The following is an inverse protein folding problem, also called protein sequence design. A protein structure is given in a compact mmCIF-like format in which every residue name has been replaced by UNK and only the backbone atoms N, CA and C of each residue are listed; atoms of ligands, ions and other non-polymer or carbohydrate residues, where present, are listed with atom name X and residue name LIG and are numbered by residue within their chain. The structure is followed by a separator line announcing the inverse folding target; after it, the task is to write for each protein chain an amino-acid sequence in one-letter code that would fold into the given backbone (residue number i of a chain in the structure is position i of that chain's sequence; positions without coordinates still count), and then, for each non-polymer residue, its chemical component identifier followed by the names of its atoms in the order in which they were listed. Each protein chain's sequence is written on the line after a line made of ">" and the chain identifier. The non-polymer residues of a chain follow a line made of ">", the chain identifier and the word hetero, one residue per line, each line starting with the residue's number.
data_IF_229128176369
#
_entry.id   IF_229128176369
#
_cell.length_a   1.000
_cell.length_b   1.000
_cell.length_c   1.000
_cell.angle_alpha   90.00
_cell.angle_beta   90.00
_cell.angle_gamma   90.00
#
_symmetry.space_group_name_H-M   'P 1'
#
loop_
_entity.id
_entity.type
_entity.pdbx_description
1 polymer ?
#
# COMPACT_ATOMS: atom_id res chain seq x y z
N UNK A 1 -63.13 52.99 -14.18
CA UNK A 1 -61.86 53.78 -13.66
C UNK A 1 -60.87 53.17 -13.14
N UNK A 2 -59.74 52.59 -13.75
CA UNK A 2 -58.87 52.24 -13.44
C UNK A 2 -58.51 50.64 -12.90
N UNK A 3 -58.19 49.88 -13.45
CA UNK A 3 -56.71 49.44 -14.12
C UNK A 3 -55.38 49.15 -13.00
N UNK A 4 -55.04 48.32 -12.91
CA UNK A 4 -53.79 47.80 -12.41
C UNK A 4 -53.94 45.94 -12.45
N UNK A 5 -53.59 45.51 -13.39
CA UNK A 5 -52.84 44.03 -13.91
C UNK A 5 -51.28 43.98 -12.84
N UNK A 6 -50.52 43.13 -11.63
CA UNK A 6 -49.69 43.17 -11.54
C UNK A 6 -49.81 41.45 -11.38
N UNK A 7 -48.97 40.76 -12.53
CA UNK A 7 -48.37 39.40 -12.53
C UNK A 7 -47.49 39.75 -11.86
N UNK A 8 -47.62 39.11 -9.94
CA UNK A 8 -46.43 39.08 -9.53
C UNK A 8 -45.61 37.84 -10.66
N UNK A 9 -44.58 38.04 -11.37
CA UNK A 9 -43.16 36.95 -12.34
C UNK A 9 -43.26 36.09 -11.41
N UNK A 10 -43.43 34.38 -11.83
CA UNK A 10 -42.64 33.29 -11.49
C UNK A 10 -41.67 33.50 -11.87
N UNK A 11 -40.67 33.71 -11.54
CA UNK A 11 -39.27 33.34 -12.19
C UNK A 11 -39.01 32.01 -11.35
N UNK A 12 -38.54 31.48 -12.30
CA UNK A 12 -37.79 30.23 -11.74
C UNK A 12 -36.33 30.46 -11.00
N UNK A 13 -36.68 30.35 -9.55
CA UNK A 13 -35.37 30.20 -8.90
C UNK A 13 -34.71 29.25 -9.74
N UNK A 14 -33.63 29.61 -10.27
CA UNK A 14 -32.61 28.75 -10.78
C UNK A 14 -32.29 27.42 -9.83
N UNK A 15 -32.40 26.26 -9.65
CA UNK A 15 -32.17 25.27 -9.02
C UNK A 15 -30.43 25.09 -8.87
N UNK A 16 -29.85 25.91 -8.52
CA UNK A 16 -28.20 25.62 -8.90
C UNK A 16 -28.21 24.28 -8.25
N UNK A 17 -27.98 23.09 -8.96
CA UNK A 17 -28.01 21.75 -8.55
C UNK A 17 -26.49 21.40 -7.88
N UNK A 18 -26.04 22.13 -6.85
CA UNK A 18 -24.87 22.46 -6.53
C UNK A 18 -25.64 20.99 -4.65
N UNK A 19 -25.42 19.78 -5.85
CA UNK A 19 -25.68 18.65 -5.00
C UNK A 19 -25.27 18.58 -3.54
N UNK A 20 -26.14 19.12 -2.93
CA UNK A 20 -25.39 19.40 -1.16
C UNK A 20 -25.64 17.31 -0.68
N UNK A 21 -23.98 17.14 -0.19
CA UNK A 21 -23.97 15.54 0.22
C UNK A 21 -24.94 14.77 1.10
N UNK A 22 -25.18 13.90 1.04
CA UNK A 22 -26.48 13.17 1.91
C UNK A 22 -26.13 13.02 3.33
N UNK A 23 -26.60 13.31 4.49
CA UNK A 23 -25.92 13.13 5.71
C UNK A 23 -24.95 11.26 5.66
N UNK A 24 -25.44 10.99 4.79
CA UNK A 24 -24.97 9.31 5.02
C UNK A 24 -23.35 9.44 3.94
N UNK A 25 -23.31 10.56 3.29
CA UNK A 25 -22.20 10.63 1.86
C UNK A 25 -20.82 11.53 2.89
N UNK A 26 -21.49 12.42 4.05
CA UNK A 26 -21.00 13.13 4.79
C UNK A 26 -20.02 12.18 5.84
N UNK A 27 -20.80 11.18 6.24
CA UNK A 27 -19.87 10.34 7.32
C UNK A 27 -19.05 9.14 6.46
N UNK A 28 -19.50 8.81 5.25
CA UNK A 28 -18.70 7.87 4.69
C UNK A 28 -16.87 8.57 4.06
N UNK A 29 -17.21 10.04 3.90
CA UNK A 29 -16.14 10.96 3.70
C UNK A 29 -15.28 11.24 4.54
N UNK A 30 -15.98 11.37 6.10
CA UNK A 30 -15.31 11.13 7.51
C UNK A 30 -14.26 10.31 7.79
N UNK A 31 -15.12 9.17 7.73
CA UNK A 31 -14.21 7.68 7.94
C UNK A 31 -13.59 7.26 7.37
N UNK A 32 -13.36 7.49 5.43
CA UNK A 32 -12.30 7.63 4.47
C UNK A 32 -11.06 8.51 5.17
N UNK A 33 -10.85 9.62 5.49
CA UNK A 33 -10.11 10.50 5.63
C UNK A 33 -9.58 10.14 6.95
N UNK A 34 -10.17 9.54 8.19
CA UNK A 34 -9.87 8.97 9.36
C UNK A 34 -8.89 8.03 9.18
N UNK A 35 -9.34 6.51 8.11
CA UNK A 35 -8.48 5.44 7.66
C UNK A 35 -7.81 5.85 6.94
N UNK A 36 -7.30 6.78 6.19
CA UNK A 36 -6.18 7.59 5.32
C UNK A 36 -5.02 7.93 6.26
N UNK A 37 -5.31 8.52 7.41
CA UNK A 37 -4.75 8.84 8.57
C UNK A 37 -3.95 7.74 9.51
N UNK A 38 -4.47 6.81 9.54
CA UNK A 38 -4.21 5.54 10.02
C UNK A 38 -3.33 4.97 9.46
N UNK A 39 -3.42 4.86 8.18
CA UNK A 39 -2.61 4.34 7.12
C UNK A 39 -1.37 4.87 7.19
N UNK A 40 -1.10 6.18 7.04
CA UNK A 40 -0.23 6.85 6.96
C UNK A 40 0.70 6.74 8.37
N UNK A 41 -0.27 6.74 9.66
CA UNK A 41 0.41 6.31 10.56
C UNK A 41 0.97 4.67 11.02
N UNK A 42 0.59 3.86 10.27
CA UNK A 42 1.19 2.73 9.89
C UNK A 42 2.38 2.44 9.00
N UNK A 43 2.83 3.67 8.51
CA UNK A 43 3.88 3.29 7.30
C UNK A 43 5.21 2.78 8.06
N UNK A 44 6.12 2.34 6.94
CA UNK A 44 7.50 2.21 7.06
C UNK A 44 8.20 3.23 7.46
N UNK A 45 9.39 3.48 8.24
CA UNK A 45 10.01 4.53 8.39
C UNK A 45 10.29 5.20 6.98
N UNK A 46 11.12 4.30 6.06
CA UNK A 46 11.46 4.53 5.03
C UNK A 46 10.16 5.29 3.99
N UNK A 47 9.04 4.07 3.71
CA UNK A 47 7.69 5.02 3.09
C UNK A 47 7.26 6.16 4.00
N UNK A 48 7.15 6.47 5.17
CA UNK A 48 6.82 7.86 5.59
C UNK A 48 7.67 8.77 5.49
N UNK A 49 8.79 8.65 4.75
CA UNK A 49 9.75 9.38 4.58
C UNK A 49 9.42 10.26 3.23
N UNK A 50 8.97 9.46 2.35
CA UNK A 50 8.82 9.25 0.93
C UNK A 50 7.95 10.25 0.81
N UNK A 51 6.73 10.42 1.89
CA UNK A 51 5.59 11.12 1.67
C UNK A 51 5.58 12.80 1.59
N UNK A 52 5.14 13.38 0.74
CA UNK A 52 5.28 14.68 0.95
C UNK A 52 3.90 15.50 1.17
N UNK A 53 3.72 15.89 2.31
CA UNK A 53 2.82 16.47 3.14
C UNK A 53 2.35 17.93 2.98
N UNK A 54 1.38 18.49 2.53
CA UNK A 54 1.69 19.78 1.89
C UNK A 54 1.01 20.93 3.36
N UNK A 55 1.14 20.01 4.45
CA UNK A 55 0.44 20.60 5.65
C UNK A 55 1.59 19.96 7.11
N UNK A 56 2.64 20.99 7.51
CA UNK A 56 3.37 20.97 8.52
C UNK A 56 2.59 20.12 9.59
N UNK A 57 1.45 20.69 10.10
CA UNK A 57 0.74 20.30 11.17
C UNK A 57 0.32 18.73 11.55
N UNK A 58 0.49 18.31 10.07
CA UNK A 58 -0.38 16.88 9.76
C UNK A 58 0.93 15.86 10.11
N UNK A 59 1.90 16.29 9.35
CA UNK A 59 3.13 15.60 9.72
C UNK A 59 3.77 15.72 11.03
N UNK A 60 3.52 16.49 11.89
CA UNK A 60 4.18 16.53 13.35
C UNK A 60 3.28 15.55 14.02
N UNK A 61 2.13 15.91 13.95
CA UNK A 61 1.25 14.81 14.31
C UNK A 61 1.29 13.57 14.06
N UNK A 62 1.97 12.62 12.86
CA UNK A 62 2.10 11.96 12.80
C UNK A 62 3.53 11.18 12.94
N UNK A 63 4.30 12.37 12.85
CA UNK A 63 5.78 11.78 14.00
C UNK A 63 5.19 11.87 15.41
N UNK A 64 4.39 12.62 16.18
CA UNK A 64 4.09 12.69 17.54
C UNK A 64 3.71 10.95 17.87
N UNK A 65 2.50 10.79 16.75
CA UNK A 65 1.75 9.01 17.13
C UNK A 65 3.08 8.36 16.76
N UNK A 66 3.78 8.37 16.21
CA UNK A 66 5.20 7.50 15.80
C UNK A 66 5.79 7.18 16.89
N UNK A 67 6.19 8.16 17.40
CA UNK A 67 7.30 8.28 18.65
C UNK A 67 6.38 7.62 19.72
N UNK A 68 5.18 7.81 20.13
CA UNK A 68 4.13 7.33 21.50
C UNK A 68 4.82 5.94 21.24
N UNK A 69 4.96 5.22 22.96
CA UNK A 69 5.00 3.75 23.15
C UNK A 69 3.68 3.26 22.91
N UNK A 70 3.74 1.60 21.74
CA UNK A 70 2.80 0.95 21.58
C UNK A 70 2.31 0.92 23.09
N UNK A 71 2.79 0.38 24.67
CA UNK A 71 2.11 0.55 25.48
C UNK A 71 1.03 1.59 25.75
N UNK A 72 1.46 2.71 25.33
CA UNK A 72 0.46 3.80 25.60
C UNK A 72 -0.70 3.99 24.92
N UNK A 73 -1.74 2.82 25.05
CA UNK A 73 -2.77 2.85 24.35
C UNK A 73 -3.89 4.28 24.16
N UNK A 74 -3.56 4.91 25.01
CA UNK A 74 -4.98 6.06 25.16
C UNK A 74 -3.92 7.16 24.66
N UNK A 75 -2.97 7.25 25.01
CA UNK A 75 -1.82 8.22 24.44
C UNK A 75 -2.31 8.26 22.74
N UNK A 76 -2.22 7.23 22.22
CA UNK A 76 -2.11 7.27 20.62
C UNK A 76 -3.27 7.36 20.22
N UNK A 77 -4.47 6.94 20.83
CA UNK A 77 -5.78 6.96 20.42
C UNK A 77 -6.29 8.20 20.21
N UNK A 78 -5.84 9.27 21.41
CA UNK A 78 -6.38 10.39 21.28
C UNK A 78 -5.56 11.47 20.18
N UNK A 79 -3.63 11.04 20.16
CA UNK A 79 -3.08 11.52 19.28
C UNK A 79 -3.75 11.09 17.66
N UNK A 80 -4.43 9.59 17.74
CA UNK A 80 -5.31 9.35 16.35
C UNK A 80 -6.44 10.28 16.34
N UNK A 81 -6.77 10.43 17.27
CA UNK A 81 -8.16 11.42 16.73
C UNK A 81 -7.98 13.07 16.61
N UNK A 82 -6.29 13.41 17.02
CA UNK A 82 -6.11 14.47 16.65
C UNK A 82 -5.67 14.27 14.97
N UNK A 83 -5.01 13.84 14.74
CA UNK A 83 -4.61 13.24 13.36
C UNK A 83 -6.20 13.27 12.69
N UNK A 84 -7.17 12.70 12.87
CA UNK A 84 -8.34 12.24 12.08
C UNK A 84 -8.96 13.80 12.31
N UNK A 85 -8.67 15.06 13.39
CA UNK A 85 -9.47 16.36 13.10
C UNK A 85 -8.67 16.96 11.49
N UNK A 86 -7.35 16.81 11.84
CA UNK A 86 -6.41 17.47 11.09
C UNK A 86 -6.48 17.00 9.00
N UNK A 87 -7.36 15.75 9.05
CA UNK A 87 -7.31 14.84 8.24
C UNK A 87 -8.51 15.81 7.16
N UNK A 88 -9.69 16.23 7.46
CA UNK A 88 -10.46 17.26 7.26
C UNK A 88 -9.88 18.27 6.85
N UNK A 89 -8.98 19.01 7.46
CA UNK A 89 -8.46 20.51 6.08
C UNK A 89 -7.21 19.59 4.74
N UNK A 90 -7.07 18.48 5.19
CA UNK A 90 -6.00 18.13 3.62
C UNK A 90 -6.82 17.52 2.45
N UNK A 91 -6.46 18.00 1.83
CA UNK A 91 -6.94 17.78 0.11
C UNK A 91 -6.58 16.54 0.24
N UNK A 92 -7.12 15.11 0.16
CA UNK A 92 -7.04 13.89 0.25
C UNK A 92 -6.37 13.06 -1.20
N UNK A 93 -6.56 13.65 -1.92
CA UNK A 93 -6.09 13.54 -3.37
C UNK A 93 -4.44 13.55 -3.55
N UNK A 94 -3.88 14.16 -3.17
CA UNK A 94 -2.79 14.26 -3.23
C UNK A 94 -1.96 12.96 -2.68
N UNK A 95 -2.44 13.02 -1.11
CA UNK A 95 -1.67 12.14 -0.58
C UNK A 95 -2.23 10.67 -0.32
N UNK A 96 -3.41 10.24 -0.82
CA UNK A 96 -3.86 9.08 -1.05
C UNK A 96 -3.38 8.60 -2.66
N UNK A 97 -2.83 9.24 -3.77
CA UNK A 97 -1.79 9.07 -4.79
C UNK A 97 -0.43 8.45 -4.27
N UNK A 98 0.20 8.96 -3.38
CA UNK A 98 1.38 8.85 -3.17
C UNK A 98 1.17 7.59 -2.36
N UNK A 99 0.20 7.47 -1.55
CA UNK A 99 0.07 6.15 -0.65
C UNK A 99 -0.20 4.82 -1.46
N UNK A 100 -0.89 5.14 -2.33
CA UNK A 100 -1.12 4.24 -3.57
C UNK A 100 0.05 3.23 -4.55
N UNK A 101 0.97 4.47 -4.51
CA UNK A 101 1.84 4.47 -5.97
C UNK A 101 2.81 3.48 -4.59
N UNK A 102 3.28 3.62 -3.22
CA UNK A 102 4.21 2.76 -2.94
C UNK A 102 3.35 1.69 -2.01
N UNK A 103 1.99 1.45 -2.21
CA UNK A 103 1.04 0.02 -2.21
C UNK A 103 1.53 -0.47 -3.11
N UNK A 104 1.84 -0.25 -4.69
CA UNK A 104 1.79 -1.33 -5.74
C UNK A 104 3.36 -1.49 -5.67
N UNK A 105 3.77 -0.43 -5.37
CA UNK A 105 5.77 -0.99 -5.48
C UNK A 105 5.87 -2.26 -4.25
N UNK A 106 5.05 -1.72 -3.09
CA UNK A 106 5.18 -3.16 -2.11
C UNK A 106 4.41 -4.42 -2.68
N UNK A 107 3.08 -4.23 -3.34
CA UNK A 107 2.22 -5.82 -3.88
C UNK A 107 2.90 -6.32 -5.51
N UNK A 108 3.90 -5.19 -5.91
CA UNK A 108 5.43 -5.96 -7.24
C UNK A 108 6.33 -6.87 -6.42
N UNK A 109 7.02 -5.93 -5.29
CA UNK A 109 8.15 -6.98 -4.92
C UNK A 109 7.72 -8.39 -3.86
N UNK A 110 6.26 -7.77 -2.94
CA UNK A 110 5.41 -8.88 -2.88
C UNK A 110 5.22 -10.40 -3.73
N UNK A 111 4.86 -9.72 -4.84
CA UNK A 111 4.70 -10.76 -6.31
C UNK A 111 5.68 -11.29 -6.78
N UNK A 112 6.89 -10.92 -6.78
CA UNK A 112 8.60 -11.18 -7.07
C UNK A 112 8.76 -12.51 -5.89
N UNK A 113 8.61 -11.86 -4.35
CA UNK A 113 8.98 -12.77 -3.26
C UNK A 113 7.86 -14.25 -3.59
N UNK A 114 6.62 -14.17 -4.04
CA UNK A 114 6.09 -15.37 -3.70
C UNK A 114 6.34 -16.45 -4.98
N UNK A 115 6.51 -15.69 -6.50
CA UNK A 115 7.12 -16.14 -7.68
C UNK A 115 8.00 -16.95 -7.11
N UNK A 116 9.65 -16.69 -6.61
CA UNK A 116 10.58 -17.23 -6.44
C UNK A 116 10.58 -18.29 -5.18
N UNK A 117 9.62 -17.85 -4.43
CA UNK A 117 9.30 -19.40 -3.28
C UNK A 117 8.50 -19.95 -4.10
N UNK A 118 7.36 -19.99 -5.26
CA UNK A 118 6.89 -21.20 -6.26
C UNK A 118 7.81 -21.61 -6.63
N UNK A 119 8.64 -20.95 -7.38
CA UNK A 119 9.77 -21.51 -8.15
C UNK A 119 10.69 -22.64 -7.64
N UNK A 120 10.84 -22.15 -6.44
CA UNK A 120 11.89 -23.04 -5.48
C UNK A 120 11.45 -24.29 -4.96
N UNK A 121 10.07 -23.94 -4.63
CA UNK A 121 9.59 -25.29 -4.58
C UNK A 121 8.85 -26.39 -6.22
N UNK A 122 8.67 -25.81 -6.88
CA UNK A 122 8.67 -26.69 -8.42
C UNK A 122 10.29 -27.31 -8.36
N UNK A 123 11.19 -26.59 -8.54
CA UNK A 123 12.48 -27.09 -8.95
C UNK A 123 12.93 -27.88 -8.26
N UNK A 124 12.69 -27.64 -6.72
CA UNK A 124 12.67 -29.04 -5.73
C UNK A 124 12.41 -30.39 -5.46
N UNK A 125 11.40 -30.16 -6.58
CA UNK A 125 10.17 -31.15 -6.69
C UNK A 125 10.61 -31.92 -8.23
N UNK A 126 11.09 -30.66 -9.39
CA UNK A 126 11.25 -31.16 -10.74
C UNK A 126 12.11 -30.01 -11.15
N UNK A 127 13.79 -30.46 -11.23
CA UNK A 127 15.25 -29.88 -11.56
C UNK A 127 14.58 -29.60 -13.39
N UNK A 128 13.95 -30.38 -14.01
CA UNK A 128 13.81 -30.29 -15.17
C UNK A 128 13.02 -28.50 -15.62
N UNK A 129 12.64 -28.55 -14.76
CA UNK A 129 11.48 -27.06 -14.74
C UNK A 129 12.79 -25.56 -15.06
N UNK A 130 13.95 -26.61 -14.60
CA UNK A 130 15.33 -24.95 -14.43
C UNK A 130 15.02 -24.52 -16.01
N UNK A 131 15.03 -25.33 -17.18
CA UNK A 131 14.94 -24.86 -18.54
C UNK A 131 13.93 -23.88 -18.46
N UNK A 132 12.61 -23.75 -18.22
CA UNK A 132 11.47 -23.12 -18.15
C UNK A 132 11.51 -21.93 -17.17
N UNK A 133 12.50 -22.09 -16.25
CA UNK A 133 12.58 -20.67 -15.27
C UNK A 133 13.59 -19.82 -16.32
N UNK A 134 14.91 -20.54 -17.03
CA UNK A 134 15.56 -19.93 -17.82
C UNK A 134 15.02 -18.85 -18.76
N UNK A 135 14.41 -19.86 -19.65
CA UNK A 135 13.25 -18.93 -20.67
C UNK A 135 12.72 -17.48 -20.26
N UNK A 136 12.05 -17.37 -18.87
CA UNK A 136 11.09 -16.78 -18.24
C UNK A 136 12.34 -15.89 -17.68
N UNK A 137 13.34 -16.29 -16.84
CA UNK A 137 14.02 -15.13 -16.25
C UNK A 137 15.57 -15.45 -16.44
N UNK A 138 16.17 -14.99 -17.44
CA UNK A 138 17.58 -14.93 -18.19
C UNK A 138 18.47 -15.70 -16.88
N UNK A 139 19.27 -16.12 -17.01
CA UNK A 139 20.35 -16.55 -15.33
C UNK A 139 21.45 -17.68 -16.12
N UNK A 140 22.06 -17.65 -14.99
CA UNK A 140 23.81 -18.61 -15.41
C UNK A 140 23.05 -20.12 -14.83
N UNK A 141 23.29 -20.79 -16.44
CA UNK A 141 22.29 -22.54 -16.01
C UNK A 141 23.38 -22.90 -14.96
N UNK A 142 24.62 -23.00 -15.11
CA UNK A 142 25.47 -23.61 -14.94
C UNK A 142 25.25 -23.51 -12.94
N UNK A 143 25.13 -22.23 -12.53
CA UNK A 143 24.78 -21.62 -11.19
C UNK A 143 23.50 -22.38 -10.69
N UNK A 144 22.16 -21.84 -11.41
CA UNK A 144 21.43 -22.49 -11.13
C UNK A 144 20.56 -24.35 -10.92
N UNK A 145 21.36 -24.92 -11.79
CA UNK A 145 21.71 -26.41 -11.71
C UNK A 145 22.38 -26.92 -10.31
N UNK A 146 23.78 -25.75 -10.45
CA UNK A 146 24.38 -26.44 -9.38
C UNK A 146 23.64 -25.92 -7.81
N UNK A 147 22.79 -25.41 -7.83
CA UNK A 147 22.35 -24.44 -6.42
C UNK A 147 20.86 -25.64 -6.55
N UNK A 148 20.09 -26.22 -6.91
CA UNK A 148 18.78 -26.46 -7.46
C UNK A 148 19.21 -28.55 -6.65
N UNK A 149 21.04 -28.76 -7.05
CA UNK A 149 20.88 -29.91 -6.83
C UNK A 149 21.73 -30.13 -5.12
N UNK A 150 22.47 -28.89 -5.26
CA UNK A 150 22.83 -28.58 -3.40
C UNK A 150 21.78 -29.16 -2.96
N UNK A 151 20.74 -28.07 -3.00
CA UNK A 151 19.11 -27.70 -1.95
C UNK A 151 18.52 -29.12 -1.52
N UNK A 152 18.25 -29.21 -3.39
CA UNK A 152 17.74 -30.95 -2.96
C UNK A 152 18.74 -32.30 -2.48
N UNK A 153 20.09 -32.20 -2.23
CA UNK A 153 20.50 -33.17 -2.00
C UNK A 153 19.95 -32.85 -0.16
N UNK A 154 20.24 -31.34 0.49
CA UNK A 154 20.72 -30.99 1.70
C UNK A 154 19.13 -31.40 2.11
N UNK A 155 17.73 -31.37 1.07
CA UNK A 155 16.35 -31.51 1.72
C UNK A 155 16.58 -33.30 2.07
N UNK A 156 16.80 -34.18 1.22
CA UNK A 156 16.61 -35.50 1.15
C UNK A 156 17.49 -35.74 2.63
N UNK A 157 18.48 -35.54 2.98
CA UNK A 157 19.59 -35.63 3.58
C UNK A 157 18.96 -34.94 5.15
N UNK A 158 18.08 -34.01 5.40
CA UNK A 158 17.47 -33.62 6.18
C UNK A 158 18.32 -32.40 6.90
N UNK A 159 19.62 -31.75 6.01
CA UNK A 159 20.88 -31.06 6.76
C UNK A 159 20.78 -29.77 5.80
N UNK A 160 19.58 -29.32 5.38
CA UNK A 160 19.82 -27.62 4.79
C UNK A 160 20.41 -26.87 6.12
N UNK A 161 21.45 -26.39 5.36
CA UNK A 161 22.45 -25.18 6.70
C UNK A 161 22.44 -23.69 5.68
N UNK A 162 21.05 -23.53 4.42
CA UNK A 162 21.48 -22.32 4.06
C UNK A 162 21.05 -22.84 2.64
N UNK A 163 21.17 -23.96 1.56
CA UNK A 163 21.11 -24.10 0.54
C UNK A 163 19.93 -23.55 -0.08
N UNK A 164 18.62 -23.61 0.80
CA UNK A 164 17.46 -23.62 0.45
C UNK A 164 17.27 -21.92 -0.12
N UNK A 165 17.78 -21.81 1.02
CA UNK A 165 17.60 -19.99 0.90
C UNK A 165 18.76 -19.08 0.06
N UNK A 166 19.77 -20.37 -0.20
CA UNK A 166 20.30 -20.24 -1.61
C UNK A 166 20.08 -19.94 -2.79
N UNK A 167 19.65 -20.89 -2.98
CA UNK A 167 18.54 -20.98 -4.22
C UNK A 167 17.66 -19.98 -4.35
N UNK A 168 17.40 -19.64 -3.43
CA UNK A 168 15.25 -18.80 -3.05
C UNK A 168 16.10 -17.54 -3.54
N UNK A 169 17.84 -17.02 -2.89
CA UNK A 169 18.07 -15.49 -3.29
C UNK A 169 18.48 -15.49 -4.70
N UNK A 170 19.25 -16.88 -5.54
CA UNK A 170 19.82 -16.73 -6.93
C UNK A 170 18.16 -16.44 -7.60
N UNK A 171 17.25 -17.04 -7.14
CA UNK A 171 15.91 -16.75 -7.75
C UNK A 171 15.07 -15.71 -8.06
N UNK A 172 15.30 -15.54 -7.04
CA UNK A 172 14.67 -13.47 -6.22
C UNK A 172 15.68 -12.77 -7.31
N UNK A 173 17.13 -12.61 -7.36
CA UNK A 173 17.29 -11.98 -8.00
C UNK A 173 17.24 -12.00 -9.34
N UNK A 174 17.15 -13.26 -10.19
CA UNK A 174 16.75 -13.23 -11.66
C UNK A 174 15.36 -13.02 -11.39
N UNK A 175 14.15 -12.92 -10.77
CA UNK A 175 12.77 -12.50 -11.27
C UNK A 175 13.01 -10.76 -11.03
N UNK A 176 14.19 -9.92 -10.02
CA UNK A 176 13.38 -8.72 -9.64
C UNK A 176 14.63 -8.16 -10.64
N UNK A 177 16.15 -8.33 -11.81
CA UNK A 177 16.19 -7.88 -12.54
C UNK A 177 15.63 -8.04 -13.66
#
# INVERSE_FOLDING_TARGET
>A
MNDKRSHYNDEPIEKDSCEVPSKSAKKRNMLALQALGYELAALSEKQFQEIEFSEDNLLDALKIYRSIPIKRREARRRQMQFIGKLMRGVEPGSVQKQLNALKHTDDADKRKHRQAEQWRECLLVDPKQATDFINQFPTDSQQLNQMIRAAKKAKELNKDKGEARSLYRLLYKAIAH
#
